data_IF_919475022554
#
_entry.id   IF_919475022554
#
_cell.length_a   1.000
_cell.length_b   1.000
_cell.length_c   1.000
_cell.angle_alpha   90.00
_cell.angle_beta   90.00
_cell.angle_gamma   90.00
#
_symmetry.space_group_name_H-M   'P 1'
#
loop_
_entity.id
_entity.type
_entity.pdbx_description
1 polymer ?
#
# COMPACT_ATOMS: atom_id res chain seq x y z
N UNK A 1 -4.87 20.40 -23.98
CA UNK A 1 -5.59 19.53 -22.60
C UNK A 1 -5.15 19.26 -21.82
N UNK A 2 -4.98 20.19 -20.23
CA UNK A 2 -4.53 19.62 -19.36
C UNK A 2 -4.60 18.24 -18.88
N UNK A 3 -3.93 17.54 -18.78
CA UNK A 3 -4.31 16.02 -17.73
C UNK A 3 -5.04 16.12 -16.63
N UNK A 4 -6.20 15.59 -16.10
CA UNK A 4 -6.80 15.84 -15.32
C UNK A 4 -5.97 14.76 -13.81
N UNK A 5 -6.61 15.79 -12.80
CA UNK A 5 -5.63 15.47 -11.80
C UNK A 5 -5.61 13.37 -11.58
N UNK A 6 -6.35 12.53 -11.98
CA UNK A 6 -6.61 11.42 -12.02
C UNK A 6 -5.78 10.83 -13.22
N UNK A 7 -5.79 11.49 -14.18
CA UNK A 7 -4.56 11.26 -15.70
C UNK A 7 -3.46 11.82 -14.97
N UNK A 8 -3.06 12.46 -14.27
CA UNK A 8 -1.82 12.67 -13.83
C UNK A 8 -1.52 11.63 -12.46
N UNK A 9 -2.21 11.24 -11.54
CA UNK A 9 -1.72 10.10 -10.84
C UNK A 9 -1.93 8.73 -11.32
N UNK A 10 -2.47 8.64 -12.36
CA UNK A 10 -2.65 7.46 -12.98
C UNK A 10 -0.98 7.09 -14.19
N UNK A 11 -0.52 8.39 -14.78
CA UNK A 11 0.72 8.60 -15.12
C UNK A 11 1.94 8.49 -14.17
N UNK A 12 1.53 8.52 -13.42
CA UNK A 12 2.94 8.67 -12.06
C UNK A 12 2.91 7.66 -11.91
N UNK A 13 2.17 6.75 -11.52
CA UNK A 13 1.83 4.75 -11.47
C UNK A 13 2.48 4.48 -12.47
N UNK A 14 1.67 4.56 -13.87
CA UNK A 14 2.65 4.27 -15.31
C UNK A 14 4.29 4.62 -15.07
N UNK A 15 4.75 5.24 -14.26
CA UNK A 15 6.10 5.37 -14.01
C UNK A 15 6.87 4.21 -13.37
N UNK A 16 6.64 3.15 -12.77
CA UNK A 16 6.78 2.34 -12.09
C UNK A 16 7.19 1.30 -13.02
N UNK A 17 6.38 1.36 -14.18
CA UNK A 17 6.95 -0.17 -15.03
C UNK A 17 8.63 -0.18 -15.73
N UNK A 18 9.07 1.59 -15.37
CA UNK A 18 10.08 1.61 -15.75
C UNK A 18 11.18 1.34 -14.74
N UNK A 19 10.81 1.29 -13.66
CA UNK A 19 12.13 1.35 -12.58
C UNK A 19 12.07 -0.61 -12.18
N UNK A 20 13.66 -0.93 -12.45
CA UNK A 20 13.71 -2.26 -12.22
C UNK A 20 13.88 -2.68 -10.68
N UNK A 21 12.63 -3.33 -10.24
CA UNK A 21 13.18 -3.74 -8.96
C UNK A 21 14.35 -4.50 -8.42
N UNK A 22 15.21 -4.16 -7.77
CA UNK A 22 16.66 -4.71 -7.28
C UNK A 22 17.19 -4.81 -8.50
N UNK A 23 17.64 -3.49 -8.84
CA UNK A 23 18.57 -3.36 -9.82
C UNK A 23 20.37 -3.15 -9.64
N UNK A 24 20.47 -3.52 -8.48
CA UNK A 24 21.83 -4.50 -8.15
C UNK A 24 22.85 -5.66 -7.92
N UNK A 25 20.99 -6.08 -8.27
CA UNK A 25 21.36 -7.62 -8.22
C UNK A 25 20.30 -8.46 -9.22
N UNK A 26 21.03 -9.00 -10.46
CA UNK A 26 20.63 -9.38 -11.39
C UNK A 26 19.93 -10.39 -11.14
N UNK A 27 18.89 -10.50 -12.04
CA UNK A 27 17.78 -11.19 -11.83
C UNK A 27 17.57 -11.71 -13.62
N UNK A 28 17.02 -12.59 -13.68
CA UNK A 28 16.56 -13.16 -15.02
C UNK A 28 14.75 -13.92 -15.02
N UNK A 29 14.29 -13.27 -15.72
CA UNK A 29 13.78 -12.35 -16.30
C UNK A 29 13.93 -10.78 -15.15
N UNK A 30 14.47 -9.64 -15.42
CA UNK A 30 14.33 -8.36 -15.14
C UNK A 30 12.46 -8.14 -14.68
N UNK A 31 12.64 -7.73 -13.39
CA UNK A 31 10.25 -7.46 -12.54
C UNK A 31 11.07 -5.79 -12.76
N UNK A 32 9.94 -4.91 -13.14
CA UNK A 32 9.88 -3.78 -13.11
C UNK A 32 8.78 -3.89 -11.55
N UNK A 33 8.81 -2.36 -10.75
CA UNK A 33 8.29 -2.32 -9.50
C UNK A 33 7.07 -2.26 -9.84
N UNK A 34 6.55 -2.07 -10.61
CA UNK A 34 4.55 -2.05 -11.09
C UNK A 34 4.28 -3.25 -11.62
N UNK A 35 5.34 -4.40 -12.10
CA UNK A 35 4.98 -5.62 -12.42
C UNK A 35 4.95 -6.85 -11.07
N UNK A 36 5.99 -6.01 -10.14
CA UNK A 36 6.01 -6.66 -8.91
C UNK A 36 4.93 -6.30 -7.78
N UNK A 37 5.19 -4.93 -8.30
CA UNK A 37 3.37 -4.71 -7.36
C UNK A 37 2.13 -5.67 -7.79
N UNK A 38 1.80 -5.52 -8.89
CA UNK A 38 0.62 -6.59 -9.52
C UNK A 38 1.02 -7.89 -8.82
N UNK A 39 1.96 -8.66 -9.14
CA UNK A 39 2.10 -9.75 -8.47
C UNK A 39 1.84 -10.03 -7.25
N UNK A 40 1.97 -8.85 -6.48
CA UNK A 40 1.80 -9.02 -4.63
C UNK A 40 0.27 -9.06 -4.63
N UNK A 41 -0.16 -8.08 -5.82
CA UNK A 41 -1.80 -8.12 -5.38
C UNK A 41 -2.48 -9.02 -5.98
N UNK A 42 -2.08 -9.25 -7.84
CA UNK A 42 -3.06 -11.20 -7.70
C UNK A 42 -2.64 -11.70 -6.50
N UNK A 43 -1.36 -12.29 -6.00
CA UNK A 43 -1.51 -12.71 -4.92
C UNK A 43 -2.13 -12.77 -3.18
N UNK A 44 -2.02 -11.33 -2.95
CA UNK A 44 -3.13 -11.63 -2.04
C UNK A 44 -4.73 -11.51 -2.24
N UNK A 45 -4.71 -10.90 -3.48
CA UNK A 45 -6.23 -11.55 -3.58
C UNK A 45 -6.54 -13.29 -4.25
N UNK A 46 -5.66 -13.94 -4.10
CA UNK A 46 -5.72 -14.85 -4.58
C UNK A 46 -5.67 -15.96 -3.03
N UNK A 47 -5.13 -15.97 -2.31
CA UNK A 47 -5.02 -15.90 -0.85
C UNK A 47 -5.93 -15.85 -0.27
N UNK A 48 -6.49 -14.65 0.11
CA UNK A 48 -7.28 -13.80 0.37
C UNK A 48 -8.82 -14.85 -0.12
N UNK A 49 -8.62 -15.24 -0.98
CA UNK A 49 -9.64 -16.56 -2.02
C UNK A 49 -10.25 -17.85 -1.10
N UNK A 50 -8.68 -18.49 -1.33
CA UNK A 50 -7.73 -19.41 -0.44
C UNK A 50 -8.78 -19.72 0.86
N UNK A 51 -8.67 -18.50 1.76
CA UNK A 51 -8.68 -18.20 3.18
C UNK A 51 -10.43 -18.37 3.31
N UNK A 52 -11.32 -17.85 2.07
CA UNK A 52 -12.63 -17.84 1.97
C UNK A 52 -13.01 -15.82 2.54
N UNK A 53 -11.87 -15.45 3.03
CA UNK A 53 -12.44 -14.04 2.79
C UNK A 53 -13.23 -12.86 2.49
N UNK A 54 -13.95 -12.62 3.57
CA UNK A 54 -14.98 -11.62 2.74
C UNK A 54 -14.71 -10.80 1.72
N UNK A 55 -16.07 -10.21 0.88
CA UNK A 55 -15.31 -9.46 -0.43
C UNK A 55 -14.61 -8.26 -0.60
N UNK A 56 -15.03 -7.50 0.77
CA UNK A 56 -14.56 -6.62 1.33
C UNK A 56 -13.11 -6.72 1.28
N UNK A 57 -12.39 -7.55 2.00
CA UNK A 57 -10.98 -8.16 2.26
C UNK A 57 -10.54 -8.13 1.22
N UNK A 58 -11.03 -9.00 0.26
CA UNK A 58 -9.81 -9.31 -0.91
C UNK A 58 -9.82 -8.01 -2.12
N UNK A 59 -10.85 -7.35 -1.88
CA UNK A 59 -10.76 -6.18 -2.76
C UNK A 59 -9.45 -5.07 -1.80
N UNK A 60 -9.83 -5.20 -0.68
CA UNK A 60 -8.92 -4.03 0.02
C UNK A 60 -6.92 -4.66 -0.04
N UNK A 61 -7.21 -6.09 0.30
CA UNK A 61 -5.71 -6.86 0.34
C UNK A 61 -5.21 -6.58 -1.41
N UNK A 62 -5.90 -6.69 -2.15
CA UNK A 62 -5.51 -6.44 -3.15
C UNK A 62 -5.01 -5.08 -4.13
N UNK A 63 -6.00 -4.24 -3.59
CA UNK A 63 -5.29 -2.94 -3.44
C UNK A 63 -4.28 -2.63 -2.59
N UNK A 64 -3.73 -2.68 -1.31
CA UNK A 64 -2.83 -2.60 -0.74
C UNK A 64 -1.70 -3.13 -1.28
N UNK A 65 -1.83 -4.88 -1.84
CA UNK A 65 -0.57 -5.30 -2.46
C UNK A 65 0.05 -4.33 -4.02
N UNK A 66 -1.21 -3.40 -4.26
CA UNK A 66 -0.86 -2.74 -5.49
C UNK A 66 -0.26 -1.54 -5.10
N UNK A 67 -0.58 -1.06 -4.12
CA UNK A 67 -0.17 0.12 -4.00
C UNK A 67 1.20 0.35 -2.89
N UNK A 68 1.42 -0.61 -2.55
CA UNK A 68 2.42 -0.91 -1.36
C UNK A 68 3.97 -0.32 -1.44
N UNK A 69 4.04 -0.67 -2.73
CA UNK A 69 5.48 0.34 -3.03
C UNK A 69 5.25 1.81 -3.89
N UNK A 70 3.91 2.63 -3.80
CA UNK A 70 3.89 3.36 -4.72
C UNK A 70 5.04 4.53 -3.98
N UNK A 71 5.46 4.16 -2.66
CA UNK A 71 6.24 5.36 -2.56
C UNK A 71 7.79 5.25 -3.07
N UNK A 72 8.28 4.40 -3.57
CA UNK A 72 9.44 3.78 -4.23
C UNK A 72 9.24 4.73 -5.81
N UNK A 73 8.07 5.33 -6.51
CA UNK A 73 7.91 6.32 -7.51
C UNK A 73 8.75 7.28 -7.03
N UNK A 74 8.91 7.68 -5.85
CA UNK A 74 9.63 9.14 -5.35
C UNK A 74 11.14 9.31 -4.80
N UNK A 75 11.48 7.80 -3.90
CA UNK A 75 12.52 7.83 -3.66
C UNK A 75 13.58 6.78 -4.19
N UNK A 76 13.48 5.87 -5.14
CA UNK A 76 13.51 4.64 -5.82
C UNK A 76 13.92 3.37 -4.80
N UNK A 77 13.30 2.05 -5.58
CA UNK A 77 13.50 0.85 -4.77
C UNK A 77 15.09 0.87 -4.00
N UNK A 78 15.08 1.28 -2.87
CA UNK A 78 16.46 1.05 -1.67
C UNK A 78 16.41 -0.16 -1.29
N UNK A 79 17.41 -0.80 -1.45
CA UNK A 79 17.26 -2.37 -1.01
C UNK A 79 17.43 -2.16 1.03
N UNK A 80 16.56 -3.09 1.52
CA UNK A 80 16.44 -3.28 3.02
C UNK A 80 17.74 -3.15 3.50
N UNK A 81 18.81 -3.74 2.85
CA UNK A 81 20.32 -4.04 3.93
C UNK A 81 20.78 -2.57 3.94
N UNK A 82 20.37 -1.81 3.12
CA UNK A 82 20.88 -0.08 2.80
C UNK A 82 20.08 0.70 3.86
N UNK A 83 18.65 0.67 3.32
CA UNK A 83 17.86 1.05 4.99
C UNK A 83 18.31 0.48 5.97
N UNK A 84 18.80 -0.41 6.20
CA UNK A 84 19.10 -0.69 7.99
C UNK A 84 20.84 -0.40 7.86
N UNK A 85 21.34 -0.16 7.39
CA UNK A 85 22.68 0.36 7.68
C UNK A 85 23.11 1.80 8.33
N UNK A 86 22.28 2.51 8.44
CA UNK A 86 22.13 3.78 9.23
C UNK A 86 20.77 3.76 10.00
N UNK A 87 20.71 3.62 11.59
CA UNK A 87 19.97 4.23 12.47
C UNK A 87 18.37 4.85 12.03
N UNK A 88 18.98 6.35 11.44
CA UNK A 88 18.30 7.09 11.48
C UNK A 88 17.57 7.26 9.97
N UNK A 89 18.22 6.64 8.99
CA UNK A 89 17.57 6.49 7.71
C UNK A 89 16.52 5.96 7.17
N UNK A 90 16.12 5.22 7.90
CA UNK A 90 13.99 4.48 7.62
C UNK A 90 13.30 5.71 7.76
N UNK A 91 13.74 6.36 9.22
CA UNK A 91 12.36 7.47 9.53
C UNK A 91 12.76 8.54 8.42
N UNK A 92 13.87 9.12 8.25
CA UNK A 92 13.98 10.11 7.56
C UNK A 92 13.14 10.07 5.86
N UNK A 93 13.40 8.58 5.62
CA UNK A 93 12.79 8.29 4.27
C UNK A 93 11.99 8.41 4.26
N UNK A 94 11.07 7.41 5.08
CA UNK A 94 9.70 7.77 5.00
C UNK A 94 8.83 9.19 5.28
N UNK A 95 9.55 10.13 6.71
CA UNK A 95 9.13 11.26 6.39
C UNK A 95 9.25 11.81 4.85
N UNK A 96 10.34 11.70 4.15
CA UNK A 96 10.20 12.35 2.59
C UNK A 96 9.40 11.79 1.92
N UNK A 97 9.21 10.42 1.90
CA UNK A 97 8.12 9.83 1.22
C UNK A 97 6.87 10.28 1.60
N UNK A 98 6.36 10.39 2.74
CA UNK A 98 5.01 11.17 2.89
C UNK A 98 5.01 12.65 2.42
N UNK A 99 6.09 13.62 2.95
CA UNK A 99 5.78 14.74 2.29
C UNK A 99 5.56 14.36 0.51
N UNK A 100 6.31 14.13 -0.07
CA UNK A 100 6.36 13.38 -1.77
C UNK A 100 5.08 13.16 -1.90
N UNK A 101 4.28 12.00 -1.26
CA UNK A 101 3.17 11.83 -1.74
C UNK A 101 2.09 12.55 -1.24
N UNK A 102 2.11 13.61 -0.33
CA UNK A 102 1.14 14.48 0.06
C UNK A 102 1.39 15.66 -1.28
N UNK A 103 2.63 16.04 -2.08
CA UNK A 103 2.90 17.16 -2.69
C UNK A 103 2.40 16.80 -3.85
N UNK A 104 2.76 15.59 -4.40
CA UNK A 104 2.51 14.95 -5.86
C UNK A 104 1.79 13.84 -5.77
N UNK A 105 0.75 13.62 -5.28
CA UNK A 105 -0.14 12.57 -4.79
C UNK A 105 -2.21 12.93 -4.16
N UNK A 106 -1.37 12.97 -3.14
CA UNK A 106 -2.78 13.00 -2.22
C UNK A 106 -3.69 15.02 -2.72
N UNK A 107 -2.74 15.49 -2.53
CA UNK A 107 -3.05 17.47 -2.31
C UNK A 107 -3.37 17.51 -3.95
N UNK A 108 -2.78 16.95 -5.19
CA UNK A 108 -3.30 17.28 -6.72
C UNK A 108 -4.73 16.18 -6.01
N UNK A 109 -4.88 15.07 -6.03
CA UNK A 109 -6.27 14.44 -6.00
C UNK A 109 -7.12 15.19 -5.05
N UNK A 110 -6.53 15.42 -4.30
CA UNK A 110 -7.76 16.33 -3.58
C UNK A 110 -8.23 17.95 -3.74
N UNK A 111 -7.52 18.25 -4.24
CA UNK A 111 -7.89 19.41 -4.98
C UNK A 111 -8.70 18.94 -6.69
N UNK A 112 -8.44 18.08 -6.86
CA UNK A 112 -9.34 17.22 -8.16
C UNK A 112 -10.22 17.21 -7.83
N UNK A 113 -11.24 16.81 -6.63
CA UNK A 113 -11.96 16.42 -6.25
C UNK A 113 -12.06 14.77 -5.67
N UNK A 114 -10.66 14.27 -5.28
CA UNK A 114 -10.99 12.88 -5.71
C UNK A 114 -10.52 12.33 -4.26
N UNK A 115 -11.16 13.09 -3.01
CA UNK A 115 -11.01 12.75 -1.67
C UNK A 115 -11.27 11.70 -1.28
N UNK A 116 -12.36 10.83 -1.73
CA UNK A 116 -12.62 9.67 -1.40
C UNK A 116 -11.29 8.31 -1.55
N UNK A 117 -10.67 8.74 -2.73
CA UNK A 117 -9.56 7.96 -3.41
C UNK A 117 -8.12 8.40 -2.83
N UNK A 118 -7.98 9.32 -1.96
CA UNK A 118 -6.88 9.99 -1.25
C UNK A 118 -7.21 9.42 0.11
N UNK A 119 -8.55 9.18 0.65
CA UNK A 119 -8.77 8.09 2.09
C UNK A 119 -8.30 7.06 1.65
N UNK A 120 -8.62 6.16 0.54
CA UNK A 120 -8.69 4.81 0.29
C UNK A 120 -6.92 4.60 0.20
N UNK A 121 -6.23 5.26 -0.55
CA UNK A 121 -4.77 5.60 -0.96
C UNK A 121 -4.34 5.50 0.35
N UNK A 122 -4.48 6.73 1.68
CA UNK A 122 -3.94 6.50 2.69
C UNK A 122 -3.99 5.06 3.46
N UNK A 123 -4.99 4.80 3.43
CA UNK A 123 -5.75 3.46 3.88
C UNK A 123 -4.51 2.07 3.83
N UNK A 124 -4.79 2.19 2.38
CA UNK A 124 -3.64 1.17 1.86
C UNK A 124 -2.47 1.21 1.91
N UNK A 125 -1.38 1.96 2.22
CA UNK A 125 -0.35 2.58 2.61
C UNK A 125 0.02 2.89 3.83
N UNK A 126 -1.03 2.26 4.65
CA UNK A 126 -0.53 2.16 6.49
C UNK A 126 -0.76 3.91 6.85
N UNK A 127 -1.41 4.47 6.29
CA UNK A 127 -1.43 6.07 6.94
C UNK A 127 -2.50 6.50 7.56
N UNK A 128 -3.11 5.52 7.89
CA UNK A 128 -4.34 6.10 8.97
C UNK A 128 -4.31 5.49 9.80
N UNK A 129 -4.91 6.12 11.16
CA UNK A 129 -4.98 5.19 12.40
C UNK A 129 -4.06 6.18 13.30
N UNK A 130 -3.96 6.21 14.62
CA UNK A 130 -2.85 6.58 15.45
C UNK A 130 -1.51 5.94 15.80
N UNK A 131 -0.62 6.60 15.23
CA UNK A 131 0.29 5.57 15.09
C UNK A 131 0.75 5.46 13.18
N UNK A 132 1.68 5.46 12.81
CA UNK A 132 1.86 5.44 11.13
C UNK A 132 2.29 3.72 11.96
N UNK A 133 1.16 2.73 11.21
CA UNK A 133 1.51 1.53 11.00
C UNK A 133 2.98 1.68 9.93
N UNK A 134 3.18 0.55 10.27
CA UNK A 134 3.84 0.12 8.57
C UNK A 134 3.28 -0.40 7.82
N UNK A 135 3.69 -1.15 6.82
CA UNK A 135 3.36 -2.06 5.90
C UNK A 135 2.98 -3.39 6.26
N UNK A 136 3.58 -3.65 7.36
CA UNK A 136 3.42 -4.97 7.97
C UNK A 136 2.26 -5.10 9.00
N UNK A 137 1.98 -4.04 9.86
CA UNK A 137 1.03 -4.29 10.69
C UNK A 137 -0.81 -4.26 10.13
N UNK A 138 -1.05 -5.30 10.72
CA UNK A 138 -2.13 -5.82 10.90
C UNK A 138 -3.54 -4.75 10.87
N UNK A 139 -3.79 -4.07 10.27
CA UNK A 139 -4.96 -2.99 10.46
C UNK A 139 -6.48 -3.53 9.17
N UNK A 140 -7.66 -3.25 10.47
CA UNK A 140 -9.20 -3.70 9.84
C UNK A 140 -9.69 -2.24 9.87
N UNK A 141 -10.74 -2.27 9.00
CA UNK A 141 -11.46 -1.08 9.20
C UNK A 141 -13.05 -1.86 9.67
N UNK A 142 -13.41 -1.51 10.78
CA UNK A 142 -14.51 -2.23 11.10
C UNK A 142 -15.70 -1.43 10.71
N UNK A 143 -16.90 -1.75 10.98
CA UNK A 143 -18.58 -1.68 10.44
C UNK A 143 -18.78 -0.28 10.84
N UNK A 144 -18.14 0.56 11.92
CA UNK A 144 -18.14 1.61 12.13
C UNK A 144 -17.55 2.91 11.51
N UNK A 145 -16.53 2.19 10.60
CA UNK A 145 -15.37 3.16 9.65
C UNK A 145 -14.08 3.46 10.82
N UNK A 146 -14.04 2.82 11.88
CA UNK A 146 -12.76 2.94 13.23
C UNK A 146 -11.75 1.82 12.00
N UNK A 147 -10.73 2.62 12.16
CA UNK A 147 -9.78 1.60 11.70
C UNK A 147 -8.63 1.37 12.86
N UNK A 148 -8.47 -0.04 13.05
CA UNK A 148 -7.66 -0.49 14.38
C UNK A 148 -6.41 -1.54 13.78
N UNK A 149 -5.77 -1.37 14.56
CA UNK A 149 -4.41 -2.89 14.51
C UNK A 149 -4.28 -3.87 15.09
N UNK A 150 -4.54 -4.71 14.44
CA UNK A 150 -4.31 -6.47 15.09
C UNK A 150 -3.22 -6.56 15.76
N UNK A 151 -3.06 -7.06 17.18
CA UNK A 151 -1.40 -7.25 17.47
C UNK A 151 -1.07 -8.58 17.07
N UNK A 152 -1.30 -9.19 15.77
CA UNK A 152 -0.80 -10.63 15.85
C UNK A 152 -2.30 -11.29 14.84
N UNK A 153 -1.52 -12.04 13.39
CA UNK A 153 -2.22 -13.01 12.77
C UNK A 153 -3.53 -13.96 13.62
N UNK A 154 -2.96 -14.29 14.77
CA UNK A 154 -3.56 -15.18 15.52
C UNK A 154 -4.94 -14.49 16.01
N UNK A 155 -4.91 -12.71 16.49
CA UNK A 155 -5.56 -12.25 16.89
C UNK A 155 -6.56 -12.18 15.81
N UNK A 156 -6.74 -11.87 14.65
CA UNK A 156 -7.85 -12.09 13.33
C UNK A 156 -8.50 -13.28 13.53
N UNK A 157 -8.13 -14.36 14.09
CA UNK A 157 -8.78 -15.97 14.13
C UNK A 157 -9.34 -15.53 14.73
N UNK A 158 -9.26 -14.89 16.61
CA UNK A 158 -9.55 -15.36 17.48
C UNK A 158 -11.17 -14.26 17.88
N UNK A 159 -11.16 -13.73 16.44
CA UNK A 159 -12.58 -12.77 16.73
C UNK A 159 -14.18 -13.80 16.56
N UNK A 160 -13.86 -15.09 16.22
CA UNK A 160 -14.87 -16.10 16.31
C UNK A 160 -15.44 -16.08 14.94
N UNK A 161 -14.38 -15.80 13.55
CA UNK A 161 -14.94 -15.65 12.69
C UNK A 161 -13.74 -16.33 11.55
N UNK A 162 -13.91 -17.44 10.49
CA UNK A 162 -12.85 -18.22 10.10
C UNK A 162 -11.87 -17.18 9.51
N UNK A 163 -12.47 -15.89 8.97
CA UNK A 163 -11.76 -14.63 8.32
C UNK A 163 -11.59 -14.13 9.65
N UNK A 164 -11.49 -13.90 10.86
CA UNK A 164 -11.44 -13.33 11.62
C UNK A 164 -12.53 -11.77 11.67
N UNK A 165 -12.82 -11.39 10.53
CA UNK A 165 -13.88 -9.95 10.49
C UNK A 165 -15.38 -10.40 10.27
N UNK A 166 -16.08 -9.75 10.58
CA UNK A 166 -17.31 -9.42 10.26
C UNK A 166 -17.37 -8.75 8.42
N UNK A 167 -18.20 -9.58 8.16
CA UNK A 167 -18.35 -9.28 6.09
C UNK A 167 -18.26 -7.78 6.14
N UNK A 168 -18.63 -6.96 6.48
CA UNK A 168 -18.76 -5.51 6.64
C UNK A 168 -16.94 -5.21 6.62
N UNK A 169 -16.92 -5.77 7.89
CA UNK A 169 -15.00 -5.28 8.36
C UNK A 169 -13.94 -5.42 6.85
N UNK A 170 -13.29 -4.47 6.40
CA UNK A 170 -12.42 -5.10 5.39
C UNK A 170 -10.90 -4.03 5.38
#
# INVERSE_FOLDING_TARGET
DSPTALGRFARLCGQLRFQIRWADTPRVPETSVLGHMFLVAGYAYFFSLSLGACPARRVNNFFAGLFHDLPELLTRDIITPVKRSVNQLPSLLRAYELQELERRVFGPLSAGGHDRLVERLRYYLGLVGEGVTSEFDETIRDSSGQVRCLGSFDALHANGNEDGLDPKDG
#
